data_IF_332502955103
#
_entry.id   IF_332502955103
#
_cell.length_a   1.000
_cell.length_b   1.000
_cell.length_c   1.000
_cell.angle_alpha   90.00
_cell.angle_beta   90.00
_cell.angle_gamma   90.00
#
_symmetry.space_group_name_H-M   'P 1'
#
loop_
_entity.id
_entity.type
_entity.pdbx_description
1 polymer ?
#
# COMPACT_ATOMS: atom_id res chain seq x y z
N UNK A 1 -16.00 -15.97 7.10
CA UNK A 1 -14.90 -16.71 6.80
C UNK A 1 -14.27 -14.73 7.48
N UNK A 2 -13.96 -14.76 8.69
CA UNK A 2 -13.73 -14.09 9.34
C UNK A 2 -12.84 -12.80 8.49
N UNK A 3 -13.63 -11.76 8.27
CA UNK A 3 -12.88 -10.34 8.00
C UNK A 3 -11.28 -10.09 8.59
N UNK A 4 -10.02 -10.52 8.68
CA UNK A 4 -9.33 -9.94 9.51
C UNK A 4 -8.68 -8.74 9.84
N UNK A 5 -9.09 -8.16 10.49
CA UNK A 5 -8.53 -6.59 10.71
C UNK A 5 -8.23 -5.70 10.04
N UNK A 6 -6.82 -6.59 9.11
CA UNK A 6 -6.30 -5.64 8.01
C UNK A 6 -6.97 -5.83 6.88
N UNK A 7 -7.67 -6.42 6.62
CA UNK A 7 -8.37 -6.35 5.25
C UNK A 7 -9.66 -5.39 5.77
N UNK A 8 -10.22 -4.75 6.36
CA UNK A 8 -11.50 -3.77 6.61
C UNK A 8 -10.65 -2.32 6.52
N UNK A 9 -8.89 -2.64 7.51
CA UNK A 9 -8.34 -0.90 7.40
C UNK A 9 -7.92 -0.61 6.25
N UNK A 10 -7.27 -1.88 5.30
CA UNK A 10 -7.10 -1.80 3.81
C UNK A 10 -8.42 -1.09 2.85
N UNK A 11 -9.96 -1.40 3.28
CA UNK A 11 -10.98 -1.09 2.69
C UNK A 11 -11.43 0.25 3.25
N UNK A 12 -10.74 1.17 4.45
CA UNK A 12 -11.02 1.98 4.91
C UNK A 12 -9.50 3.04 4.52
N UNK A 13 -8.86 2.71 3.99
CA UNK A 13 -7.37 3.38 3.43
C UNK A 13 -7.82 5.19 2.77
N UNK A 14 -7.10 6.25 3.85
CA UNK A 14 -7.87 7.38 2.79
C UNK A 14 -6.33 7.68 2.00
N UNK A 15 -6.59 7.06 0.26
CA UNK A 15 -5.33 7.23 -0.26
C UNK A 15 -5.24 9.14 -0.58
N UNK A 16 -6.01 9.31 -0.64
CA UNK A 16 -6.50 11.09 -0.45
C UNK A 16 -5.18 11.70 0.18
N UNK A 17 -4.86 10.85 1.53
CA UNK A 17 -3.69 11.68 2.32
C UNK A 17 -2.07 11.02 2.27
N UNK A 18 -1.19 11.38 2.48
CA UNK A 18 0.16 10.69 2.37
C UNK A 18 0.56 9.10 3.26
N UNK A 19 0.58 8.30 2.64
CA UNK A 19 0.75 6.85 3.49
C UNK A 19 2.45 7.19 3.80
N UNK A 20 3.11 6.49 4.75
CA UNK A 20 4.51 6.54 4.98
C UNK A 20 4.97 5.03 5.43
N UNK A 21 6.31 4.93 5.02
CA UNK A 21 7.17 3.31 5.29
C UNK A 21 7.71 4.21 6.35
N UNK A 22 7.70 3.27 7.57
CA UNK A 22 9.35 3.51 7.97
C UNK A 22 9.79 1.91 8.91
N UNK A 23 10.91 1.99 8.99
CA UNK A 23 11.73 0.68 9.13
C UNK A 23 12.62 0.99 10.97
N UNK A 24 12.13 0.03 11.52
CA UNK A 24 12.68 -0.24 13.06
C UNK A 24 14.47 -0.65 12.51
N UNK A 25 15.40 -0.37 12.16
CA UNK A 25 16.45 -0.74 12.10
C UNK A 25 16.95 -1.73 13.31
N UNK A 26 17.54 -2.90 13.18
CA UNK A 26 17.65 -4.34 13.85
C UNK A 26 18.44 -3.54 15.13
N UNK A 27 19.40 -2.43 14.99
CA UNK A 27 20.07 -1.79 16.12
C UNK A 27 19.10 -0.66 16.78
N UNK A 28 18.67 -0.81 18.18
CA UNK A 28 17.62 0.17 18.75
C UNK A 28 18.38 1.74 18.72
N UNK A 29 19.38 1.79 18.62
CA UNK A 29 20.47 3.15 18.26
C UNK A 29 20.56 4.28 17.05
N UNK A 30 20.08 3.41 16.61
CA UNK A 30 19.60 4.33 15.13
C UNK A 30 18.01 4.31 14.88
N UNK A 31 18.06 5.65 14.44
CA UNK A 31 16.77 6.15 14.60
C UNK A 31 15.59 5.87 13.41
N UNK A 32 14.31 5.37 13.62
CA UNK A 32 13.48 5.08 13.07
C UNK A 32 14.01 5.48 11.01
N UNK A 33 14.29 5.00 10.17
CA UNK A 33 14.21 5.77 8.90
C UNK A 33 12.79 5.88 8.38
N UNK A 34 12.74 6.91 7.95
CA UNK A 34 10.99 7.25 7.55
C UNK A 34 11.12 7.53 5.47
N UNK A 35 10.35 6.37 4.85
CA UNK A 35 9.75 7.09 3.23
C UNK A 35 8.99 8.03 3.56
N UNK A 36 8.81 8.92 3.00
CA UNK A 36 7.83 9.13 2.38
C UNK A 36 7.67 8.96 1.17
N UNK A 37 6.22 8.28 1.36
CA UNK A 37 5.79 8.05 0.17
C UNK A 37 5.49 9.35 -1.22
N UNK A 38 5.40 8.98 -2.55
CA UNK A 38 4.56 10.34 -3.15
C UNK A 38 3.73 9.74 -3.16
N UNK A 39 2.21 11.15 -3.25
CA UNK A 39 1.04 10.83 -2.74
C UNK A 39 -0.04 9.89 -4.31
N UNK A 40 1.23 10.02 -5.24
CA UNK A 40 0.64 9.46 -6.38
C UNK A 40 0.76 7.44 -6.38
N UNK A 41 1.89 7.46 -5.57
CA UNK A 41 2.12 5.64 -5.41
C UNK A 41 1.00 4.87 -4.23
N UNK A 42 -0.19 6.00 -3.69
CA UNK A 42 -0.54 5.64 -2.31
C UNK A 42 -1.87 4.26 -2.53
N UNK A 43 -2.04 4.02 -4.25
CA UNK A 43 -3.12 3.50 -4.31
C UNK A 43 -2.44 2.06 -4.93
N UNK A 44 -1.15 2.12 -5.56
CA UNK A 44 -0.08 1.12 -5.51
C UNK A 44 0.35 0.38 -4.07
N UNK A 45 0.57 1.19 -3.34
CA UNK A 45 0.76 0.75 -1.87
C UNK A 45 -0.71 -0.08 -0.94
N UNK A 46 -1.38 0.76 -1.20
CA UNK A 46 -2.52 -0.29 -1.34
C UNK A 46 -2.89 -1.71 -1.53
N UNK A 47 -2.68 -1.49 -2.84
CA UNK A 47 -2.54 -3.05 -3.78
C UNK A 47 -1.87 -3.98 -3.44
N UNK A 48 -0.08 -3.07 -3.05
CA UNK A 48 0.38 -4.24 -2.32
C UNK A 48 0.12 -4.74 -1.72
N UNK A 49 0.00 -4.07 -0.23
CA UNK A 49 -0.84 -4.61 0.67
C UNK A 49 -1.94 -6.02 0.47
N UNK A 50 -2.66 -5.34 -0.08
CA UNK A 50 -3.67 -6.05 -0.42
C UNK A 50 -3.46 -7.88 -1.02
N UNK A 51 -2.40 -7.59 -2.18
CA UNK A 51 -2.10 -8.52 -2.32
C UNK A 51 -0.66 -9.85 -1.42
N UNK A 52 -0.08 -8.73 -0.01
CA UNK A 52 0.22 -9.34 0.96
C UNK A 52 -0.36 -10.02 2.48
N UNK A 53 -1.87 -9.63 2.10
CA UNK A 53 -2.73 -9.53 3.76
C UNK A 53 -2.65 -10.31 4.05
N UNK A 54 -2.47 -11.83 3.63
CA UNK A 54 -1.98 -12.88 5.07
C UNK A 54 -0.78 -12.68 5.50
N UNK A 55 -0.23 -11.59 5.42
CA UNK A 55 1.01 -11.80 5.81
C UNK A 55 1.21 -10.41 6.49
N UNK A 56 0.03 -9.54 6.86
CA UNK A 56 -0.15 -8.06 7.25
C UNK A 56 -0.17 -8.67 8.77
N UNK A 57 0.52 -7.89 9.79
CA UNK A 57 0.57 -7.55 11.07
C UNK A 57 -0.30 -6.62 11.60
N UNK A 58 -1.18 -6.47 12.28
CA UNK A 58 -1.79 -4.54 12.46
C UNK A 58 -1.14 -4.72 13.99
N UNK A 59 -0.06 -3.19 13.81
CA UNK A 59 0.40 -3.32 15.28
C UNK A 59 -0.79 -2.09 15.89
N UNK A 60 -1.53 -1.71 15.06
CA UNK A 60 -2.39 -0.44 16.33
C UNK A 60 -2.92 0.77 15.32
N UNK A 61 -3.39 1.39 15.99
CA UNK A 61 -3.70 3.00 15.54
C UNK A 61 -2.76 4.45 16.42
N UNK A 62 -2.72 5.27 15.02
CA UNK A 62 -1.74 6.49 15.89
C UNK A 62 -3.17 7.63 15.55
N UNK A 63 -3.48 7.98 16.45
CA UNK A 63 -4.30 9.21 15.91
C UNK A 63 -3.78 10.56 16.27
N UNK A 64 -3.08 11.09 15.32
CA UNK A 64 -2.34 12.61 14.96
C UNK A 64 -2.97 13.64 15.26
N UNK A 65 -4.51 13.63 15.40
CA UNK A 65 -5.29 15.06 15.27
C UNK A 65 -6.83 14.53 15.46
N UNK A 66 -7.86 15.37 15.54
CA UNK A 66 -9.18 14.82 15.45
C UNK A 66 -10.03 14.38 14.26
N UNK A 67 -9.18 14.41 13.40
CA UNK A 67 -9.69 14.24 11.81
C UNK A 67 -8.52 12.96 10.70
N UNK A 68 -7.28 12.50 11.75
CA UNK A 68 -6.43 12.08 10.99
C UNK A 68 -6.20 10.61 12.07
N UNK A 69 -6.63 9.56 11.78
CA UNK A 69 -6.33 7.98 12.15
C UNK A 69 -5.42 7.25 11.38
N UNK A 70 -4.60 6.93 11.76
CA UNK A 70 -3.66 6.13 11.14
C UNK A 70 -3.36 4.35 11.40
N UNK A 71 -3.90 3.63 10.65
CA UNK A 71 -3.32 2.29 10.73
C UNK A 71 -1.93 1.76 10.71
N UNK A 72 -1.20 1.14 11.62
CA UNK A 72 0.01 1.01 11.56
C UNK A 72 0.24 -0.86 11.03
N UNK A 73 0.63 -1.33 10.39
CA UNK A 73 0.72 -2.01 9.22
C UNK A 73 1.89 -3.03 8.90
N UNK A 74 2.63 -3.74 9.54
CA UNK A 74 3.57 -5.06 9.73
C UNK A 74 4.06 -5.38 8.97
N UNK A 75 4.80 -6.04 7.99
CA UNK A 75 4.98 -6.59 7.32
C UNK A 75 6.58 -7.39 6.57
N UNK A 76 6.87 -8.90 6.76
CA UNK A 76 8.14 -8.72 6.01
C UNK A 76 8.72 -7.83 4.97
N UNK A 77 9.77 -7.76 4.97
CA UNK A 77 10.37 -6.98 4.08
C UNK A 77 10.61 -8.26 2.61
N UNK A 78 11.19 -9.26 2.72
CA UNK A 78 11.62 -9.73 2.12
C UNK A 78 10.38 -10.73 1.13
N UNK A 79 9.09 -10.44 1.90
CA UNK A 79 8.44 -11.19 1.37
C UNK A 79 7.56 -9.50 0.22
N UNK A 80 7.33 -8.75 1.30
CA UNK A 80 7.51 -7.41 0.07
C UNK A 80 8.15 -6.94 -0.86
N UNK A 81 9.14 -7.33 -0.71
CA UNK A 81 9.79 -7.40 -1.98
C UNK A 81 9.96 -8.40 -3.29
N UNK A 82 9.65 -10.03 -2.84
CA UNK A 82 9.08 -10.84 -3.56
C UNK A 82 7.82 -10.08 -4.33
N UNK A 83 6.96 -9.78 -4.04
CA UNK A 83 5.82 -9.14 -4.27
C UNK A 83 5.74 -7.95 -5.42
N UNK A 84 6.56 -7.05 -4.84
CA UNK A 84 6.99 -5.98 -5.41
C UNK A 84 7.34 -6.34 -6.80
N UNK A 85 8.46 -6.82 -6.83
CA UNK A 85 8.92 -7.77 -8.37
C UNK A 85 8.18 -8.14 -8.77
N UNK A 86 7.28 -9.10 -8.42
CA UNK A 86 6.13 -9.75 -9.29
C UNK A 86 4.70 -8.37 -9.87
N UNK A 87 4.68 -7.56 -9.18
CA UNK A 87 3.75 -6.76 -9.42
C UNK A 87 4.89 -5.83 -10.71
N UNK A 88 5.67 -5.29 -10.94
CA UNK A 88 6.53 -4.72 -11.27
C UNK A 88 6.86 -5.79 -13.00
N UNK A 89 7.04 -6.92 -12.85
CA UNK A 89 7.53 -7.52 -14.02
C UNK A 89 5.83 -7.97 -14.65
N UNK A 90 5.04 -7.82 -13.96
CA UNK A 90 3.60 -7.93 -14.36
C UNK A 90 2.89 -6.42 -15.05
N UNK A 91 3.78 -5.27 -14.91
CA UNK A 91 3.57 -3.85 -15.22
C UNK A 91 2.19 -3.44 -14.52
N UNK A 92 2.08 -4.15 -13.39
CA UNK A 92 0.72 -3.66 -11.90
C UNK A 92 1.20 -2.34 -11.84
N UNK A 93 0.67 -1.49 -12.38
CA UNK A 93 1.12 0.22 -11.45
C UNK A 93 -0.31 1.21 -11.74
N UNK A 94 -0.25 1.76 -10.92
CA UNK A 94 -1.24 3.10 -10.84
C UNK A 94 -0.76 4.20 -11.17
N UNK A 95 -0.14 4.87 -10.39
CA UNK A 95 1.17 5.72 -10.63
C UNK A 95 1.79 5.87 -11.58
N UNK A 96 1.58 5.21 -12.59
CA UNK A 96 3.06 5.74 -13.94
C UNK A 96 3.85 4.39 -13.45
N UNK A 97 4.74 4.44 -15.20
CA UNK A 97 6.02 3.80 -14.85
C UNK A 97 7.19 4.34 -14.00
N UNK A 98 7.49 3.27 -13.76
CA UNK A 98 8.74 3.57 -12.72
C UNK A 98 9.07 3.82 -11.51
N UNK A 99 7.73 3.84 -11.22
CA UNK A 99 7.23 4.44 -9.47
C UNK A 99 7.74 3.37 -8.93
N UNK A 100 6.81 2.47 -8.39
CA UNK A 100 7.27 1.13 -7.78
C UNK A 100 8.25 1.06 -7.93
N UNK A 101 9.48 0.93 -9.03
CA UNK A 101 10.79 0.95 -8.60
C UNK A 101 11.49 1.61 -7.83
N UNK A 102 11.25 2.81 -7.62
CA UNK A 102 11.73 3.87 -6.18
C UNK A 102 11.71 2.91 -5.04
N UNK A 103 9.92 2.13 -4.77
CA UNK A 103 10.32 1.60 -3.73
C UNK A 103 10.67 0.70 -3.42
N UNK A 104 11.36 -0.20 -4.29
CA UNK A 104 12.06 -1.01 -4.87
C UNK A 104 13.33 -1.25 -4.16
N UNK A 105 13.95 -0.35 -5.05
CA UNK A 105 15.42 0.16 -4.52
C UNK A 105 15.49 0.60 -3.02
N UNK A 106 14.53 1.42 -2.69
CA UNK A 106 14.58 2.30 -0.93
C UNK A 106 14.94 0.47 -0.22
N UNK A 107 13.54 0.00 -0.50
CA UNK A 107 13.37 -1.56 0.25
C UNK A 107 14.55 -2.39 -0.07
N UNK A 108 14.85 -2.46 -0.96
CA UNK A 108 16.15 -3.53 -0.84
C UNK A 108 17.68 -2.89 -0.15
N UNK A 109 17.47 -1.40 -0.34
CA UNK A 109 18.62 -0.98 1.00
C UNK A 109 18.72 -1.63 2.23
N UNK A 110 16.89 -1.17 2.17
CA UNK A 110 16.64 -1.00 4.34
C UNK A 110 16.37 -2.53 4.41
N UNK A 111 16.33 -3.55 3.62
CA UNK A 111 16.14 -5.07 4.46
C UNK A 111 17.53 -6.09 4.42
N UNK A 112 18.71 -4.98 4.29
CA UNK A 112 19.65 -5.49 4.86
C UNK A 112 19.36 -5.00 6.65
N UNK A 113 19.09 -3.89 7.05
CA UNK A 113 19.07 -3.48 8.26
C UNK A 113 17.60 -3.73 8.88
N UNK A 114 16.47 -4.22 8.13
CA UNK A 114 15.15 -4.63 9.15
C UNK A 114 14.43 -6.04 8.51
N UNK A 115 14.45 -6.57 9.75
CA UNK A 115 13.34 -7.80 8.73
C UNK A 115 11.98 -7.33 8.68
N UNK A 116 11.42 -6.25 9.49
CA UNK A 116 10.40 -5.92 9.06
C UNK A 116 9.92 -4.42 8.95
N UNK A 117 9.32 -4.01 8.23
CA UNK A 117 8.65 -2.74 8.06
C UNK A 117 7.18 -2.52 8.22
N UNK A 118 7.29 -0.99 8.35
CA UNK A 118 5.86 -0.55 8.78
C UNK A 118 5.18 0.51 7.92
N UNK A 119 3.65 0.02 7.40
CA UNK A 119 3.03 0.68 6.59
C UNK A 119 2.40 1.61 7.45
N UNK A 120 2.21 3.05 7.18
CA UNK A 120 1.50 4.21 8.13
C UNK A 120 0.29 4.19 7.44
N UNK A 121 -0.74 3.60 6.99
CA UNK A 121 -1.92 3.76 6.57
C UNK A 121 -2.83 5.01 7.22
N UNK A 122 -3.35 6.01 6.17
CA UNK A 122 -4.55 6.93 7.20
C UNK A 122 -5.73 6.42 6.52
N UNK A 123 -6.48 5.98 7.25
CA UNK A 123 -7.67 5.24 7.25
C UNK A 123 -9.08 6.47 7.52
N UNK A 124 -10.11 6.23 7.23
CA UNK A 124 -11.56 7.26 7.30
C UNK A 124 -12.18 6.55 8.84
N UNK A 125 -11.93 7.75 9.78
CA UNK A 125 -12.65 7.60 11.23
C UNK A 125 -13.91 6.95 10.67
N UNK A 126 -14.44 7.36 9.73
CA UNK A 126 -16.26 6.92 9.39
C UNK A 126 -16.39 5.56 8.27
N UNK A 127 -17.41 4.95 8.37
CA UNK A 127 -17.83 4.07 7.41
C UNK A 127 -17.71 4.04 6.04
N UNK A 128 -16.25 5.29 5.37
CA UNK A 128 -16.27 5.35 4.20
C UNK A 128 -15.52 3.82 3.55
N UNK A 129 -15.76 3.16 2.94
CA UNK A 129 -15.37 1.89 2.05
C UNK A 129 -14.53 3.01 1.19
N UNK A 130 -12.91 2.98 0.87
CA UNK A 130 -12.17 3.30 -0.24
C UNK A 130 -12.47 2.83 -1.02
N UNK A 131 -13.17 3.68 -1.59
CA UNK A 131 -13.45 3.49 -3.77
C UNK A 131 -12.16 3.85 -4.05
N UNK A 132 -11.56 2.41 -4.53
CA UNK A 132 -10.54 2.55 -5.85
C UNK A 132 -11.29 3.64 -7.17
N UNK A 133 -10.77 4.25 -7.32
CA UNK A 133 -11.11 5.27 -7.89
C UNK A 133 -10.00 5.50 -9.12
N UNK A 134 -9.75 4.37 -10.04
CA UNK A 134 -8.79 4.09 -11.23
C UNK A 134 -9.60 5.50 -12.36
N UNK A 135 -8.83 6.23 -12.23
CA UNK A 135 -8.92 7.47 -13.47
C UNK A 135 -8.89 6.77 -14.58
N UNK A 136 -8.92 5.48 -15.49
CA UNK A 136 -8.86 5.08 -16.51
C UNK A 136 -9.48 6.39 -17.54
N UNK A 137 -8.66 6.99 -18.46
CA UNK A 137 -8.85 7.97 -19.21
C UNK A 137 -9.25 6.73 -20.96
N UNK A 138 -10.12 6.54 -21.27
CA UNK A 138 -10.36 6.57 -22.69
C UNK A 138 -9.81 7.20 -23.39
N UNK A 139 -9.42 7.14 -24.95
CA UNK A 139 -9.32 7.99 -26.00
C UNK A 139 -10.60 9.08 -26.39
N UNK A 140 -11.59 8.72 -25.45
CA UNK A 140 -12.76 9.78 -25.49
C UNK A 140 -12.76 10.53 -24.52
N UNK A 141 -11.98 10.68 -23.65
CA UNK A 141 -11.95 11.84 -22.47
C UNK A 141 -13.05 11.50 -21.38
N UNK A 142 -13.45 10.18 -20.74
CA UNK A 142 -14.38 9.73 -20.35
C UNK A 142 -13.97 9.10 -19.46
N UNK A 143 -13.89 9.66 -17.54
CA UNK A 143 -13.37 8.93 -16.47
C UNK A 143 -14.52 7.66 -16.33
N UNK A 144 -13.98 6.55 -16.84
CA UNK A 144 -14.41 4.98 -16.38
C UNK A 144 -14.36 5.05 -14.74
N UNK A 145 -14.56 4.49 -14.09
CA UNK A 145 -14.79 4.44 -12.72
C UNK A 145 -14.83 2.42 -12.63
N UNK A 146 -13.45 2.06 -12.38
CA UNK A 146 -13.44 0.72 -12.28
C UNK A 146 -13.13 0.41 -10.52
N UNK A 147 -13.98 -0.64 -10.18
CA UNK A 147 -14.14 -1.23 -8.83
C UNK A 147 -12.53 -2.36 -9.12
N UNK A 148 -12.53 -2.68 -7.78
CA UNK A 148 -11.54 -3.92 -7.18
C UNK A 148 -12.05 -5.27 -7.73
N UNK A 149 -12.88 -5.62 -7.43
CA UNK A 149 -13.39 -6.89 -8.20
C UNK A 149 -13.43 -6.94 -9.70
N UNK A 150 -13.39 -5.66 -10.36
CA UNK A 150 -13.58 -5.34 -11.74
C UNK A 150 -12.05 -5.23 -11.79
N UNK A 151 -11.11 -5.03 -11.63
CA UNK A 151 -9.32 -5.10 -11.85
C UNK A 151 -9.06 -6.64 -12.03
N UNK A 152 -9.28 -7.26 -10.59
CA UNK A 152 -9.24 -8.56 -10.10
C UNK A 152 -10.18 -9.36 -11.85
N UNK A 153 -10.78 -9.43 -12.12
CA UNK A 153 -11.52 -9.47 -13.72
C UNK A 153 -10.98 -9.14 -14.69
N UNK A 154 -10.22 -7.98 -15.19
CA UNK A 154 -9.46 -7.93 -15.98
C UNK A 154 -8.68 -8.80 -16.13
N UNK A 155 -7.30 -8.82 -15.00
CA UNK A 155 -6.34 -9.13 -15.02
C UNK A 155 -6.43 -11.01 -15.27
N UNK A 156 -7.52 -11.83 -15.18
CA UNK A 156 -7.79 -12.98 -15.06
C UNK A 156 -8.05 -13.42 -17.19
N UNK A 157 -8.81 -12.32 -17.67
CA UNK A 157 -8.78 -12.38 -19.38
C UNK A 157 -7.65 -12.27 -20.18
N UNK A 158 -6.47 -11.55 -19.61
CA UNK A 158 -5.04 -11.89 -20.16
C UNK A 158 -3.94 -12.79 -20.49
N UNK A 159 -5.02 -14.07 -20.35
CA UNK A 159 -4.81 -14.99 -20.67
C UNK A 159 -4.74 -15.35 -22.64
#
# INVERSE_FOLDING_TARGET
>A
MMNSEPVELLKKADTSKRITVSVHPLNKQEEPERLHIDKQLNYDIVILLETIMSEITFNGHKKHNKRLNTAELSVDTTNTLKTLNRLIRQKITFSGKDKLTHIRNWLCVTSQKTERIIFHIPVFENNKKNKYTIHYRENTGTDVRISLPSLLSCMIESK
#
